data_IF_565022679496
#
_entry.id   IF_565022679496
#
_cell.length_a   1.000
_cell.length_b   1.000
_cell.length_c   1.000
_cell.angle_alpha   90.00
_cell.angle_beta   90.00
_cell.angle_gamma   90.00
#
_symmetry.space_group_name_H-M   'P 1'
#
loop_
_entity.id
_entity.type
_entity.pdbx_description
1 polymer ?
#
# COMPACT_ATOMS: atom_id res chain seq x y z
N UNK A 1 0.59 65.14 11.94
CA UNK A 1 1.09 64.68 11.08
C UNK A 1 -0.11 63.67 10.58
N UNK A 2 -1.27 63.75 9.96
CA UNK A 2 -2.14 63.09 9.87
C UNK A 2 -1.86 62.07 8.74
N UNK A 3 -1.81 60.95 8.95
CA UNK A 3 -1.51 59.47 8.12
C UNK A 3 -3.12 59.12 8.00
N UNK A 4 -3.52 59.00 6.89
CA UNK A 4 -4.62 59.14 5.97
C UNK A 4 -4.65 57.46 5.35
N UNK A 5 -5.29 56.59 6.34
CA UNK A 5 -5.49 55.20 5.96
C UNK A 5 -6.76 55.04 4.86
N UNK A 6 -6.41 54.33 3.78
CA UNK A 6 -7.22 53.76 3.08
C UNK A 6 -9.16 52.91 3.51
N UNK A 7 -10.19 53.56 2.72
CA UNK A 7 -11.47 52.71 2.84
C UNK A 7 -10.97 51.26 2.16
N UNK A 8 -11.71 50.36 2.80
CA UNK A 8 -11.83 49.15 1.99
C UNK A 8 -12.20 47.78 3.44
N UNK A 9 -13.71 47.58 3.33
CA UNK A 9 -14.24 46.38 3.87
C UNK A 9 -13.94 45.91 5.11
N UNK A 10 -13.01 45.98 5.31
CA UNK A 10 -12.73 44.85 6.39
C UNK A 10 -13.26 45.69 7.67
N UNK A 11 -12.84 47.22 7.77
CA UNK A 11 -13.23 47.75 8.74
C UNK A 11 -14.48 48.35 8.93
N UNK A 12 -15.40 48.05 7.80
CA UNK A 12 -16.48 47.75 8.42
C UNK A 12 -17.63 47.24 8.85
N UNK A 13 -16.30 45.36 9.32
CA UNK A 13 -17.22 44.23 9.46
C UNK A 13 -16.43 44.27 10.98
N UNK A 14 -15.47 44.96 10.97
CA UNK A 14 -15.01 44.78 12.73
C UNK A 14 -15.80 45.85 13.45
N UNK A 15 -16.02 47.11 12.61
CA UNK A 15 -17.22 47.92 13.47
C UNK A 15 -18.71 47.49 13.48
N UNK A 16 -19.13 46.18 13.03
CA UNK A 16 -20.35 45.50 13.41
C UNK A 16 -19.94 44.74 14.68
N UNK A 17 -18.94 43.99 14.71
CA UNK A 17 -18.62 43.17 15.65
C UNK A 17 -18.56 43.55 17.17
N UNK A 18 -17.95 44.60 17.32
CA UNK A 18 -18.07 45.63 18.69
C UNK A 18 -19.33 45.47 19.22
N UNK A 19 -19.70 44.51 19.96
CA UNK A 19 -20.42 44.46 20.79
C UNK A 19 -20.41 44.63 22.24
N UNK A 20 -19.66 46.05 22.70
CA UNK A 20 -19.02 46.49 24.25
C UNK A 20 -19.56 47.66 23.91
N UNK A 21 -19.87 48.63 25.26
CA UNK A 21 -20.56 49.58 25.56
C UNK A 21 -18.93 50.67 25.67
N UNK A 22 -18.57 51.68 24.41
CA UNK A 22 -17.76 52.41 24.36
C UNK A 22 -17.52 52.95 25.88
N UNK A 23 -16.06 52.65 26.71
CA UNK A 23 -15.82 53.46 27.95
C UNK A 23 -15.25 54.77 27.83
N UNK A 24 -16.01 56.04 28.33
CA UNK A 24 -15.31 57.41 28.13
C UNK A 24 -14.39 57.56 28.24
N UNK A 25 -13.73 58.53 27.41
CA UNK A 25 -11.87 58.67 26.68
C UNK A 25 -11.27 59.41 27.91
N UNK A 26 -11.52 59.31 29.41
CA UNK A 26 -11.27 59.84 30.47
C UNK A 26 -10.68 58.96 31.37
N UNK A 27 -10.87 57.74 31.23
CA UNK A 27 -10.25 56.18 31.80
C UNK A 27 -9.85 55.69 30.87
N UNK A 28 -9.17 55.76 29.49
CA UNK A 28 -8.69 55.11 28.65
C UNK A 28 -7.61 55.59 28.21
N UNK A 29 -6.22 55.72 28.58
CA UNK A 29 -4.67 56.42 28.17
C UNK A 29 -4.49 55.35 27.19
N UNK A 30 -4.61 55.82 25.68
CA UNK A 30 -4.14 55.32 24.59
C UNK A 30 -2.61 55.34 24.70
N UNK A 31 -1.39 54.37 24.83
CA UNK A 31 -0.49 54.87 24.88
C UNK A 31 -0.12 53.87 23.51
N UNK A 32 1.16 54.78 23.28
CA UNK A 32 1.72 54.23 21.60
C UNK A 32 2.54 53.02 21.69
N UNK A 33 3.52 52.87 22.34
CA UNK A 33 4.18 52.09 22.85
C UNK A 33 2.85 50.68 23.12
N UNK A 34 2.07 50.48 23.65
CA UNK A 34 1.31 49.78 23.81
C UNK A 34 0.42 49.23 22.54
N UNK A 35 0.20 49.97 21.81
CA UNK A 35 -0.34 49.83 20.20
C UNK A 35 0.41 48.86 19.35
N UNK A 36 1.77 49.20 19.55
CA UNK A 36 2.99 48.09 19.16
C UNK A 36 3.23 47.19 19.25
N UNK A 37 3.25 46.88 20.47
CA UNK A 37 3.25 46.02 21.12
C UNK A 37 2.11 44.91 21.05
N UNK A 38 1.05 45.49 21.31
CA UNK A 38 -0.43 44.51 20.46
C UNK A 38 -0.60 44.04 19.37
N UNK A 39 0.20 45.22 18.57
CA UNK A 39 0.27 44.60 16.87
C UNK A 39 1.21 43.41 16.42
N UNK A 40 2.47 43.78 17.32
CA UNK A 40 3.79 42.95 17.29
C UNK A 40 3.16 41.29 17.62
N UNK A 41 2.54 41.39 19.17
CA UNK A 41 1.82 40.24 19.56
C UNK A 41 0.66 39.54 18.88
N UNK A 42 -0.16 40.13 18.40
CA UNK A 42 -0.94 39.78 17.23
C UNK A 42 -0.30 38.95 16.12
N UNK A 43 0.44 39.45 15.29
CA UNK A 43 1.49 38.96 14.35
C UNK A 43 1.70 38.01 14.51
N UNK A 44 2.47 38.35 15.74
CA UNK A 44 2.93 36.72 16.32
C UNK A 44 2.16 35.34 16.50
N UNK A 45 0.92 35.82 16.83
CA UNK A 45 0.14 34.56 17.28
C UNK A 45 -0.84 34.49 15.79
N UNK A 46 -0.65 35.44 14.62
CA UNK A 46 -1.33 34.83 13.60
C UNK A 46 -0.64 34.08 12.88
N UNK A 47 0.77 34.01 13.10
CA UNK A 47 2.26 33.14 12.18
C UNK A 47 1.90 32.09 12.69
N UNK A 48 1.79 32.21 14.20
CA UNK A 48 2.06 30.42 14.92
C UNK A 48 1.02 29.68 14.59
N UNK A 49 -0.07 30.47 14.21
CA UNK A 49 -1.45 29.99 13.98
C UNK A 49 -1.55 29.23 12.46
N UNK A 50 -0.59 30.24 11.55
CA UNK A 50 -0.55 29.11 10.32
C UNK A 50 0.22 28.55 10.14
N UNK A 51 1.52 28.46 10.69
CA UNK A 51 2.51 27.56 11.23
C UNK A 51 2.11 26.17 11.24
N UNK A 52 1.36 26.35 12.69
CA UNK A 52 0.31 24.94 13.17
C UNK A 52 -0.62 24.17 12.63
N UNK A 53 -1.44 24.79 11.91
CA UNK A 53 -2.14 24.75 10.88
C UNK A 53 -1.70 24.26 9.15
N UNK A 54 -0.44 24.36 9.16
CA UNK A 54 0.25 24.02 7.89
C UNK A 54 0.92 22.34 8.30
N UNK A 55 1.00 22.25 9.38
CA UNK A 55 1.70 21.19 10.00
C UNK A 55 0.94 20.40 10.28
N UNK A 56 -0.28 20.87 10.94
CA UNK A 56 -1.24 19.63 11.31
C UNK A 56 -2.00 19.19 10.01
N UNK A 57 -2.25 20.02 8.88
CA UNK A 57 -2.41 19.72 7.63
C UNK A 57 -1.57 18.72 6.75
N UNK A 58 -0.48 18.72 7.01
CA UNK A 58 0.65 17.85 6.62
C UNK A 58 0.64 16.63 7.15
N UNK A 59 0.03 15.80 5.96
CA UNK A 59 -0.02 14.28 6.52
C UNK A 59 1.27 14.10 6.51
N UNK A 60 1.91 13.24 7.58
CA UNK A 60 3.09 12.48 8.35
C UNK A 60 2.55 11.06 8.02
N UNK A 61 3.12 10.39 7.31
CA UNK A 61 2.86 9.17 7.06
C UNK A 61 3.79 8.50 8.25
N UNK A 62 3.47 7.92 9.14
CA UNK A 62 3.93 6.76 10.27
C UNK A 62 3.71 5.33 10.31
N UNK A 63 4.79 4.60 9.98
CA UNK A 63 4.58 3.46 9.64
C UNK A 63 4.36 2.59 11.02
N UNK A 64 3.44 2.66 11.59
CA UNK A 64 3.53 1.44 13.20
C UNK A 64 3.58 0.23 12.67
N UNK A 65 4.34 -0.84 13.59
CA UNK A 65 4.32 -2.04 13.22
C UNK A 65 2.88 -2.89 14.30
N UNK A 66 2.22 -3.04 14.31
CA UNK A 66 1.30 -3.73 14.55
C UNK A 66 1.33 -5.43 14.59
N UNK A 67 1.31 -5.71 15.67
CA UNK A 67 1.08 -7.79 15.47
C UNK A 67 -0.55 -7.96 14.92
N UNK A 68 -0.16 -8.73 14.13
CA UNK A 68 -1.48 -8.84 13.55
C UNK A 68 -1.76 -10.18 14.10
N UNK A 69 -2.93 -9.94 14.80
CA UNK A 69 -3.52 -10.99 16.00
C UNK A 69 -4.57 -12.00 15.46
N UNK A 70 -4.34 -11.58 13.52
CA UNK A 70 -5.43 -12.90 13.03
C UNK A 70 -4.60 -14.30 13.10
N UNK A 71 -5.75 -14.94 14.08
CA UNK A 71 -5.16 -16.51 14.66
C UNK A 71 -5.51 -17.58 13.28
N UNK A 72 -4.53 -18.12 13.02
CA UNK A 72 -3.98 -19.67 12.15
C UNK A 72 -5.06 -19.77 11.30
N UNK A 73 -4.86 -18.81 10.20
CA UNK A 73 -5.38 -19.13 8.90
C UNK A 73 -4.13 -20.32 8.04
N UNK A 74 -4.94 -21.05 6.91
CA UNK A 74 -3.81 -21.69 6.47
C UNK A 74 -3.22 -20.83 5.07
N UNK A 75 -1.88 -20.23 5.10
CA UNK A 75 -1.80 -19.49 4.06
C UNK A 75 -1.54 -20.02 2.78
N UNK A 76 -2.00 -19.82 1.80
CA UNK A 76 -2.14 -19.92 0.00
C UNK A 76 -0.89 -19.47 -0.53
N UNK A 77 0.07 -20.54 -0.43
CA UNK A 77 1.31 -20.94 -1.29
C UNK A 77 1.17 -20.55 -2.52
N UNK A 78 1.54 -20.19 -3.64
CA UNK A 78 1.39 -20.42 -5.18
C UNK A 78 2.61 -19.94 -6.31
N UNK A 79 3.55 -21.42 -6.00
CA UNK A 79 4.56 -21.41 -6.58
C UNK A 79 4.92 -22.24 -7.78
N UNK A 80 5.25 -21.56 -8.76
CA UNK A 80 5.42 -22.26 -10.28
C UNK A 80 7.32 -22.43 -10.18
N UNK A 81 7.77 -24.02 -10.05
CA UNK A 81 9.17 -24.56 -10.42
C UNK A 81 9.81 -25.30 -11.02
N UNK A 82 10.42 -25.28 -12.10
CA UNK A 82 10.96 -26.31 -12.74
C UNK A 82 12.37 -26.64 -12.19
N UNK A 83 12.46 -27.85 -11.80
CA UNK A 83 13.75 -28.59 -11.45
C UNK A 83 14.29 -29.43 -12.77
N UNK A 84 15.38 -28.89 -13.00
CA UNK A 84 16.19 -29.53 -13.88
C UNK A 84 16.80 -30.89 -13.88
N UNK A 85 16.54 -31.72 -14.81
CA UNK A 85 17.43 -33.70 -14.34
C UNK A 85 16.75 -34.15 -13.17
N UNK A 86 15.33 -33.89 -12.79
CA UNK A 86 15.03 -34.50 -11.88
C UNK A 86 13.23 -35.17 -12.86
N UNK A 87 13.40 -36.71 -12.39
CA UNK A 87 11.52 -37.20 -13.13
C UNK A 87 10.89 -36.51 -11.71
N UNK A 88 9.65 -36.78 -12.54
CA UNK A 88 8.35 -36.29 -11.66
C UNK A 88 7.88 -37.30 -10.51
N UNK A 89 8.57 -38.14 -10.79
CA UNK A 89 8.01 -39.61 -9.79
C UNK A 89 8.55 -39.11 -8.61
N UNK A 90 9.91 -38.80 -8.67
CA UNK A 90 11.14 -38.46 -7.44
C UNK A 90 11.25 -37.45 -6.79
N UNK A 91 10.30 -36.13 -7.31
CA UNK A 91 9.80 -35.00 -6.95
C UNK A 91 9.22 -35.10 -6.17
N UNK A 92 9.45 -34.52 -4.54
CA UNK A 92 7.89 -34.58 -3.47
C UNK A 92 8.29 -33.15 -3.24
N UNK A 93 7.66 -32.40 -2.23
CA UNK A 93 7.10 -31.61 -2.33
C UNK A 93 6.82 -31.05 -0.40
N UNK A 94 7.78 -30.77 0.76
CA UNK A 94 7.45 -30.80 1.82
C UNK A 94 7.56 -29.31 2.35
N UNK A 95 6.46 -29.25 3.33
CA UNK A 95 6.18 -27.89 4.29
C UNK A 95 6.72 -27.74 5.48
N UNK A 96 7.73 -27.22 5.92
CA UNK A 96 8.37 -26.87 7.32
C UNK A 96 8.21 -25.64 7.58
N UNK A 97 7.23 -25.17 8.77
CA UNK A 97 7.17 -23.83 9.13
C UNK A 97 8.10 -23.88 10.50
N UNK A 98 7.76 -22.68 11.21
CA UNK A 98 8.61 -21.76 12.01
C UNK A 98 7.65 -22.52 13.66
N UNK A 99 6.75 -22.99 13.18
CA UNK A 99 5.79 -23.23 14.57
C UNK A 99 6.28 -25.06 14.59
N UNK A 100 7.01 -25.28 13.82
CA UNK A 100 7.47 -26.86 13.95
C UNK A 100 6.38 -28.00 13.41
N UNK A 101 5.65 -27.61 12.84
CA UNK A 101 4.37 -28.50 11.85
C UNK A 101 5.70 -28.51 10.30
N UNK A 102 5.54 -30.34 10.32
CA UNK A 102 6.05 -30.83 9.23
C UNK A 102 5.18 -31.42 8.54
N UNK A 103 5.31 -30.99 7.01
CA UNK A 103 4.14 -32.08 6.07
C UNK A 103 4.80 -32.66 5.19
N UNK A 104 4.70 -33.93 5.06
CA UNK A 104 5.98 -34.46 3.63
C UNK A 104 4.90 -34.63 2.59
N UNK A 105 5.76 -34.79 1.58
CA UNK A 105 4.91 -35.28 0.10
C UNK A 105 3.63 -34.54 0.05
N UNK A 106 3.77 -33.56 0.15
CA UNK A 106 1.91 -32.88 0.01
C UNK A 106 1.59 -33.09 -1.46
N UNK A 107 0.82 -33.58 -1.49
CA UNK A 107 -0.31 -33.55 -3.15
C UNK A 107 -1.40 -32.85 -3.24
N UNK A 108 -1.93 -32.43 -2.45
CA UNK A 108 -2.98 -31.55 -2.37
C UNK A 108 -2.84 -30.57 -3.41
N UNK A 109 -3.83 -29.74 -3.96
CA UNK A 109 -3.74 -29.11 -5.15
C UNK A 109 -2.17 -28.73 -6.31
N UNK A 110 -1.36 -29.77 -5.90
CA UNK A 110 -0.04 -29.86 -6.65
C UNK A 110 -0.31 -30.82 -8.37
N UNK A 111 0.28 -30.22 -9.28
CA UNK A 111 -0.08 -30.89 -10.42
C UNK A 111 1.49 -30.71 -11.23
N UNK A 112 2.20 -32.06 -11.07
CA UNK A 112 3.23 -32.21 -11.64
C UNK A 112 3.43 -32.58 -13.14
N UNK A 113 4.35 -31.67 -14.04
CA UNK A 113 4.16 -31.83 -15.24
C UNK A 113 5.11 -31.95 -16.09
N UNK A 114 5.91 -32.95 -16.96
CA UNK A 114 6.82 -33.10 -17.46
C UNK A 114 7.21 -32.46 -18.50
N UNK A 115 8.39 -31.75 -18.29
CA UNK A 115 9.25 -30.78 -19.42
C UNK A 115 10.03 -31.50 -20.27
N UNK A 116 10.21 -31.11 -21.40
CA UNK A 116 10.94 -31.56 -22.55
C UNK A 116 12.40 -30.75 -22.67
N UNK A 117 13.56 -30.90 -22.85
CA UNK A 117 14.65 -29.98 -22.63
C UNK A 117 14.65 -28.90 -23.45
N UNK A 118 13.36 -28.54 -23.88
CA UNK A 118 13.02 -27.08 -24.48
C UNK A 118 12.14 -26.25 -23.74
N UNK A 119 11.98 -26.63 -22.38
CA UNK A 119 10.78 -26.82 -21.68
C UNK A 119 9.39 -26.21 -22.15
N UNK A 120 9.56 -27.55 -22.82
CA UNK A 120 7.81 -27.47 -23.23
C UNK A 120 7.02 -28.92 -22.26
N UNK A 121 5.93 -28.58 -22.71
CA UNK A 121 4.91 -29.22 -21.48
C UNK A 121 4.85 -30.83 -22.25
N UNK A 122 5.30 -31.95 -21.96
CA UNK A 122 4.83 -33.10 -22.81
C UNK A 122 3.67 -34.09 -21.96
N UNK A 123 3.70 -34.23 -20.76
CA UNK A 123 2.68 -34.95 -20.34
C UNK A 123 2.69 -34.96 -18.66
N UNK A 124 1.19 -34.67 -17.90
CA UNK A 124 0.56 -34.56 -16.73
C UNK A 124 1.37 -36.26 -16.15
N UNK A 125 1.89 -35.97 -15.10
CA UNK A 125 2.11 -37.10 -14.28
C UNK A 125 0.97 -37.37 -13.46
N UNK A 126 -0.03 -38.40 -13.15
CA UNK A 126 -1.17 -38.94 -12.92
C UNK A 126 -0.88 -39.07 -11.12
N UNK A 127 -1.58 -38.05 -10.84
CA UNK A 127 -1.19 -37.70 -9.08
C UNK A 127 -3.04 -38.14 -8.79
N UNK A 128 -2.94 -38.93 -7.91
CA UNK A 128 -4.22 -39.52 -7.21
C UNK A 128 -5.26 -37.83 -6.55
N UNK A 129 -5.61 -37.24 -7.68
CA UNK A 129 -6.60 -36.08 -7.04
C UNK A 129 -6.49 -34.45 -7.96
N UNK A 130 -5.25 -34.58 -8.64
CA UNK A 130 -5.43 -33.51 -9.77
C UNK A 130 -6.00 -33.48 -11.69
N UNK A 131 -6.48 -32.53 -11.02
CA UNK A 131 -7.03 -31.80 -12.44
C UNK A 131 -6.31 -31.03 -12.98
N UNK A 132 -5.89 -30.47 -14.62
CA UNK A 132 -4.92 -30.20 -15.03
C UNK A 132 -4.94 -28.59 -14.49
N UNK A 133 -4.52 -27.98 -14.18
CA UNK A 133 -4.30 -26.95 -12.71
C UNK A 133 -4.71 -25.52 -14.22
N UNK A 134 -6.01 -24.80 -13.99
CA UNK A 134 -6.11 -23.97 -14.53
C UNK A 134 -5.43 -22.54 -15.38
N UNK A 135 -4.40 -22.25 -14.64
CA UNK A 135 -3.54 -21.75 -14.87
C UNK A 135 -2.24 -22.00 -15.57
N UNK A 136 -1.95 -23.49 -16.05
CA UNK A 136 -1.34 -23.89 -17.31
C UNK A 136 -2.14 -24.22 -18.33
N UNK A 137 -3.21 -23.37 -19.20
CA UNK A 137 -3.75 -23.76 -20.05
C UNK A 137 -2.53 -23.67 -21.50
N UNK A 138 -2.04 -24.79 -21.87
CA UNK A 138 -1.30 -24.21 -23.15
C UNK A 138 -1.87 -23.52 -23.94
N UNK A 139 -1.48 -22.84 -24.47
CA UNK A 139 -1.61 -21.44 -25.95
C UNK A 139 -1.44 -22.86 -27.10
N UNK A 140 -2.89 -22.14 -27.80
CA UNK A 140 -2.97 -22.83 -28.83
C UNK A 140 -1.47 -23.07 -30.30
N UNK A 141 -0.92 -22.43 -29.94
CA UNK A 141 0.32 -22.98 -30.64
C UNK A 141 1.76 -23.53 -29.85
N UNK A 142 1.53 -23.74 -28.47
CA UNK A 142 2.02 -24.89 -27.67
C UNK A 142 1.73 -26.02 -27.98
N UNK A 143 -0.13 -26.19 -28.08
CA UNK A 143 -0.47 -27.59 -28.42
C UNK A 143 -0.10 -27.99 -29.74
N UNK A 144 0.04 -26.95 -30.62
CA UNK A 144 0.69 -27.52 -32.17
C UNK A 144 1.44 -28.00 -31.83
N UNK A 145 2.47 -27.34 -31.16
CA UNK A 145 3.78 -27.66 -30.88
C UNK A 145 4.02 -29.38 -30.41
N UNK A 146 3.11 -29.47 -29.07
CA UNK A 146 2.13 -30.49 -28.99
C UNK A 146 2.47 -31.85 -29.73
N UNK A 147 1.62 -32.06 -30.72
CA UNK A 147 1.44 -32.50 -31.80
C UNK A 147 2.51 -33.00 -32.71
N UNK A 148 3.40 -31.90 -32.70
CA UNK A 148 4.59 -31.89 -34.03
C UNK A 148 5.72 -32.69 -33.88
N UNK A 149 6.03 -32.77 -32.18
CA UNK A 149 6.94 -33.67 -31.58
C UNK A 149 6.50 -35.15 -31.09
N UNK A 150 5.41 -35.26 -30.92
CA UNK A 150 4.81 -36.66 -30.92
C UNK A 150 5.19 -37.80 -32.27
N UNK A 151 4.92 -36.97 -33.15
CA UNK A 151 5.05 -37.58 -34.80
C UNK A 151 6.32 -37.21 -35.16
N UNK A 152 7.40 -37.39 -34.17
CA UNK A 152 9.06 -37.41 -34.03
C UNK A 152 9.42 -38.62 -33.56
N UNK A 153 8.63 -39.11 -32.29
CA UNK A 153 9.56 -39.99 -31.62
C UNK A 153 9.34 -42.02 -31.80
N UNK A 154 8.02 -41.74 -32.88
CA UNK A 154 8.13 -43.11 -32.97
C UNK A 154 8.42 -43.33 -34.61
N UNK A 155 10.06 -43.48 -34.72
CA UNK A 155 10.37 -43.37 -36.16
C UNK A 155 11.76 -43.27 -35.60
N UNK A 156 12.36 -43.69 -34.22
CA UNK A 156 13.58 -44.14 -33.80
C UNK A 156 13.86 -45.63 -33.35
#
# INVERSE_FOLDING_TARGET
MAARMPHGSALSLFRRLNYFKKLPDDLTISTTHGSILTLVGAVAMALLFVLELNAFLAVRLETTIEIDDTVDTMMRINFNLTVDDAPCEYVSVDLTDVTGTYEHNITRHISKVRLSQWRRWIALHPDEGAGMPAYIKPTAAELAQIAAERGGADAA
#
